data_IF_008283757713
#
_entry.id   IF_008283757713
#
_cell.length_a   1.000
_cell.length_b   1.000
_cell.length_c   1.000
_cell.angle_alpha   90.00
_cell.angle_beta   90.00
_cell.angle_gamma   90.00
#
_symmetry.space_group_name_H-M   'P 1'
#
loop_
_entity.id
_entity.type
_entity.pdbx_description
1 polymer ?
#
# COMPACT_ATOMS: atom_id res chain seq x y z
N UNK A 1 10.53 -12.33 9.47
CA UNK A 1 9.74 -11.97 10.19
C UNK A 1 7.94 -12.64 9.17
N UNK A 2 7.16 -12.42 9.72
CA UNK A 2 5.71 -12.49 9.39
C UNK A 2 5.09 -11.00 8.97
N UNK A 3 4.29 -11.16 7.70
CA UNK A 3 3.82 -9.72 7.16
C UNK A 3 2.39 -10.76 7.01
N UNK A 4 1.47 -10.06 8.05
CA UNK A 4 0.34 -10.20 7.34
C UNK A 4 -0.33 -8.84 6.29
N UNK A 5 -0.95 -9.85 5.07
CA UNK A 5 -1.16 -9.36 3.90
C UNK A 5 -2.58 -9.10 3.51
N UNK A 6 -3.47 -8.19 3.16
CA UNK A 6 -4.64 -7.95 2.61
C UNK A 6 -4.61 -7.38 1.20
N UNK A 7 -4.92 -8.49 0.20
CA UNK A 7 -4.66 -7.71 -1.18
C UNK A 7 -5.89 -7.26 -1.55
N UNK A 8 -6.18 -6.10 -2.23
CA UNK A 8 -7.62 -5.99 -2.76
C UNK A 8 -7.72 -5.57 -4.49
N UNK A 9 -8.70 -5.78 -4.99
CA UNK A 9 -9.40 -5.79 -6.20
C UNK A 9 -8.42 -7.20 -7.43
N UNK A 10 -8.21 -6.75 -8.44
CA UNK A 10 -7.97 -8.07 -9.16
C UNK A 10 -6.39 -8.26 -8.78
N UNK A 11 -5.49 -7.33 -7.84
CA UNK A 11 -4.37 -8.31 -7.56
C UNK A 11 -4.45 -9.52 -6.77
N UNK A 12 -5.85 -9.64 -5.83
CA UNK A 12 -5.78 -10.53 -5.05
C UNK A 12 -5.99 -11.78 -5.25
N UNK A 13 -6.15 -12.47 -6.82
CA UNK A 13 -5.28 -13.08 -7.75
C UNK A 13 -3.98 -13.86 -7.62
N UNK A 14 -2.92 -13.38 -6.77
CA UNK A 14 -1.63 -13.75 -6.59
C UNK A 14 -1.99 -14.62 -5.56
N UNK A 15 -2.98 -14.57 -4.24
CA UNK A 15 -3.12 -15.56 -3.25
C UNK A 15 -4.34 -15.91 -3.49
N UNK A 16 -5.10 -16.41 -4.94
CA UNK A 16 -5.90 -17.51 -4.88
C UNK A 16 -7.23 -16.64 -4.86
N UNK A 17 -7.79 -14.85 -4.85
CA UNK A 17 -8.89 -14.59 -3.90
C UNK A 17 -9.42 -13.70 -5.97
N UNK A 18 -10.65 -13.65 -5.65
CA UNK A 18 -10.97 -12.97 -6.74
C UNK A 18 -10.71 -11.28 -7.09
N UNK A 19 -11.67 -10.78 -5.38
CA UNK A 19 -11.38 -9.27 -5.12
C UNK A 19 -10.60 -9.02 -3.89
N UNK A 20 -10.77 -10.13 -2.78
CA UNK A 20 -9.71 -10.11 -1.14
C UNK A 20 -9.59 -11.45 -1.59
N UNK A 21 -8.09 -10.75 -0.84
CA UNK A 21 -7.41 -12.43 -0.37
C UNK A 21 -6.27 -11.47 0.94
N UNK A 22 -6.26 -12.84 1.76
CA UNK A 22 -5.64 -12.87 3.28
C UNK A 22 -4.71 -13.55 3.39
N UNK A 23 -2.74 -13.14 3.46
CA UNK A 23 -2.31 -14.04 3.59
C UNK A 23 -1.05 -13.69 4.46
N UNK A 24 -0.39 -14.63 4.93
CA UNK A 24 1.04 -14.07 5.59
C UNK A 24 1.96 -14.35 4.66
N UNK A 25 2.98 -14.07 4.53
CA UNK A 25 4.36 -13.65 4.00
C UNK A 25 5.53 -13.44 4.65
N UNK A 26 6.39 -15.02 4.64
CA UNK A 26 7.56 -14.54 5.27
C UNK A 26 8.75 -14.11 4.64
N UNK A 27 9.49 -12.92 5.14
CA UNK A 27 10.39 -12.40 4.87
C UNK A 27 11.76 -12.34 5.58
N UNK A 28 12.81 -12.39 4.84
CA UNK A 28 14.27 -12.46 5.34
C UNK A 28 14.17 -11.39 6.07
N UNK A 29 15.11 -10.91 7.28
CA UNK A 29 15.28 -9.62 7.77
C UNK A 29 16.30 -9.21 7.50
N UNK A 30 16.79 -7.56 7.56
CA UNK A 30 15.49 -7.09 7.07
C UNK A 30 15.24 -6.49 5.62
N UNK A 31 13.72 -6.70 5.70
CA UNK A 31 13.06 -6.54 4.40
C UNK A 31 12.40 -5.20 4.34
N UNK A 32 12.17 -4.57 3.05
CA UNK A 32 11.16 -3.23 2.59
C UNK A 32 10.15 -4.23 1.66
N UNK A 33 9.07 -2.88 1.41
CA UNK A 33 7.89 -3.33 0.76
C UNK A 33 8.06 -3.48 -0.78
N UNK A 34 9.52 -3.18 -1.37
CA UNK A 34 10.04 -3.85 -2.54
C UNK A 34 9.83 -5.35 -2.37
N UNK A 35 10.81 -6.03 -1.34
CA UNK A 35 10.85 -7.52 -1.03
C UNK A 35 9.92 -7.87 -1.10
N UNK A 36 8.49 -7.75 -0.73
CA UNK A 36 7.47 -8.20 -0.18
C UNK A 36 6.78 -8.23 -1.68
N UNK A 37 6.55 -7.28 -2.30
CA UNK A 37 5.99 -7.15 -4.29
C UNK A 37 6.58 -7.87 -5.22
N UNK A 38 8.01 -8.37 -4.55
CA UNK A 38 8.99 -8.60 -5.39
C UNK A 38 7.89 -10.54 -5.12
N UNK A 39 8.13 -10.89 -3.68
CA UNK A 39 7.55 -11.95 -3.46
C UNK A 39 6.27 -12.70 -3.29
N UNK A 40 5.47 -11.39 -3.97
CA UNK A 40 4.33 -11.60 -4.55
C UNK A 40 3.91 -11.78 -5.87
N UNK A 41 5.34 -11.17 -6.79
CA UNK A 41 5.30 -11.33 -8.20
C UNK A 41 4.00 -10.14 -8.55
N UNK A 42 4.42 -9.10 -8.16
CA UNK A 42 3.24 -7.69 -8.43
C UNK A 42 4.40 -6.95 -8.60
N UNK A 43 4.32 -6.45 -9.76
CA UNK A 43 4.69 -4.88 -10.18
C UNK A 43 4.35 -3.55 -9.35
N UNK A 44 5.01 -2.80 -8.56
CA UNK A 44 4.15 -1.75 -8.13
C UNK A 44 3.07 -0.88 -8.67
N UNK A 45 3.01 -0.58 -10.17
CA UNK A 45 2.70 -0.24 -11.22
C UNK A 45 0.63 -0.44 -11.25
N UNK A 46 1.04 -2.01 -10.36
CA UNK A 46 -0.53 -3.05 -10.52
C UNK A 46 -1.25 -2.43 -8.77
N UNK A 47 -0.46 -2.13 -7.70
CA UNK A 47 -0.89 -1.41 -6.60
C UNK A 47 -0.93 0.08 -6.71
N UNK A 48 -2.13 0.37 -6.55
CA UNK A 48 -2.60 1.64 -6.37
C UNK A 48 -2.33 2.56 -4.79
N UNK A 49 -2.69 1.44 -3.77
CA UNK A 49 -2.58 1.73 -2.45
C UNK A 49 -1.68 1.24 -1.50
N UNK A 50 -1.11 1.61 -1.05
CA UNK A 50 0.24 0.76 -0.12
C UNK A 50 -0.59 1.30 1.29
N UNK A 51 -1.55 0.59 2.13
CA UNK A 51 -1.10 0.91 3.54
C UNK A 51 -0.41 -0.14 4.63
N UNK A 52 0.49 0.76 5.41
CA UNK A 52 0.76 -0.20 6.16
C UNK A 52 0.70 0.51 7.87
N UNK A 53 0.33 -0.76 9.02
CA UNK A 53 -0.43 -0.71 10.08
C UNK A 53 -1.65 0.62 10.32
N UNK A 54 -2.45 0.71 8.76
CA UNK A 54 -3.46 1.10 8.83
C UNK A 54 -2.88 3.14 8.55
N UNK A 55 -1.93 2.78 7.74
CA UNK A 55 -1.20 4.45 7.94
C UNK A 55 -1.10 4.09 6.37
N UNK A 56 -1.54 5.27 5.72
CA UNK A 56 -1.80 5.50 3.93
C UNK A 56 0.43 5.75 3.60
N UNK A 57 0.37 5.32 3.02
CA UNK A 57 2.05 5.47 2.12
C UNK A 57 2.08 5.61 0.92
N UNK A 58 1.47 5.64 -0.27
CA UNK A 58 1.23 5.24 -1.21
C UNK A 58 -0.05 5.72 -2.00
N UNK A 59 -0.14 6.35 -3.32
CA UNK A 59 -1.36 6.64 -3.85
C UNK A 59 -0.82 6.17 -5.39
N UNK A 60 -2.20 6.02 -6.10
CA UNK A 60 -1.64 5.66 -7.62
C UNK A 60 -1.22 6.22 -8.40
N UNK A 61 0.11 5.71 -8.71
CA UNK A 61 0.99 6.36 -9.51
C UNK A 61 2.56 6.82 -8.56
N UNK A 62 2.14 6.84 -7.32
CA UNK A 62 3.18 7.09 -5.86
C UNK A 62 3.49 6.09 -5.39
N UNK A 63 4.94 5.40 -5.64
CA UNK A 63 5.57 4.64 -5.17
C UNK A 63 6.89 4.61 -3.92
N UNK A 64 6.39 5.61 -3.04
CA UNK A 64 7.23 6.59 -1.87
C UNK A 64 7.65 5.29 -1.19
N UNK A 65 6.66 4.29 -0.46
CA UNK A 65 6.78 3.14 0.40
C UNK A 65 7.94 1.70 -0.05
N UNK A 66 8.27 2.23 -1.57
CA UNK A 66 8.91 0.92 -1.58
C UNK A 66 10.27 0.85 -0.94
N UNK A 67 10.98 2.05 -0.22
CA UNK A 67 11.86 1.77 0.53
C UNK A 67 11.95 1.81 2.04
N UNK A 68 10.36 1.46 2.44
CA UNK A 68 9.85 1.48 3.88
C UNK A 68 10.38 0.13 4.48
N UNK A 69 11.01 0.55 5.40
CA UNK A 69 11.17 -0.88 6.02
C UNK A 69 10.49 -1.70 6.93
N UNK A 70 9.96 -3.07 6.90
CA UNK A 70 9.18 -3.55 7.51
C UNK A 70 9.81 -4.07 8.76
N UNK A 71 8.65 -4.03 9.24
CA UNK A 71 8.71 -5.13 10.89
C UNK A 71 7.69 -6.35 11.36
N UNK A 72 8.41 -7.16 11.87
CA UNK A 72 7.56 -8.56 12.03
C UNK A 72 6.15 -8.40 12.69
N UNK A 73 5.39 -8.78 12.33
CA UNK A 73 3.97 -8.41 12.53
C UNK A 73 3.05 -7.10 11.83
N UNK A 74 3.81 -6.60 11.19
CA UNK A 74 3.30 -5.99 10.31
C UNK A 74 1.99 -6.07 9.28
N UNK A 75 0.80 -4.99 9.39
CA UNK A 75 -0.15 -5.88 8.89
C UNK A 75 -0.27 -4.43 7.15
N UNK A 76 -0.21 -5.22 6.12
CA UNK A 76 -0.18 -4.50 4.92
C UNK A 76 -1.40 -4.60 4.20
N UNK A 77 -2.15 -3.81 3.73
CA UNK A 77 -3.04 -3.80 2.43
C UNK A 77 -2.69 -3.15 1.58
N UNK A 78 -2.87 -3.66 0.82
CA UNK A 78 -2.27 -3.41 -0.88
C UNK A 78 -3.62 -3.88 -1.72
N UNK A 79 -3.84 -2.42 -2.47
CA UNK A 79 -5.05 -2.03 -3.21
C UNK A 79 -4.84 -1.79 -4.74
N UNK A 80 -5.61 -2.55 -5.73
CA UNK A 80 -5.08 -2.81 -7.20
C UNK A 80 -5.51 -1.11 -7.44
N UNK A 81 -3.95 -0.57 -8.37
CA UNK A 81 -4.63 0.87 -9.38
C UNK A 81 -6.07 0.55 -10.32
N UNK A 82 -6.67 -0.45 -10.08
CA UNK A 82 -7.58 -0.32 -11.32
C UNK A 82 -9.17 -0.12 -10.98
N UNK A 83 -9.20 -1.02 -9.62
CA UNK A 83 -10.51 -0.92 -8.94
C UNK A 83 -10.92 -0.30 -7.54
N UNK A 84 -10.25 0.07 -7.43
CA UNK A 84 -10.45 0.78 -5.93
C UNK A 84 -10.47 1.90 -5.58
N UNK A 85 -11.00 3.00 -5.55
CA UNK A 85 -11.26 4.22 -4.89
C UNK A 85 -13.13 4.19 -4.78
N UNK A 86 -13.18 4.21 -3.46
CA UNK A 86 -14.19 4.87 -2.60
C UNK A 86 -13.95 6.46 -1.92
N UNK A 87 -14.21 7.71 -2.44
CA UNK A 87 -14.02 8.95 -2.53
C UNK A 87 -13.87 8.90 -0.35
N UNK A 88 -14.21 8.06 0.30
CA UNK A 88 -14.55 8.33 1.46
C UNK A 88 -13.47 8.35 2.35
N UNK A 89 -12.02 7.58 2.02
CA UNK A 89 -10.67 7.59 2.23
C UNK A 89 -9.71 8.50 2.42
N UNK A 90 -10.29 9.66 1.78
CA UNK A 90 -9.61 11.08 1.59
C UNK A 90 -9.26 12.02 2.15
N UNK A 91 -10.66 11.42 3.55
CA UNK A 91 -10.77 12.78 4.16
C UNK A 91 -10.32 12.44 5.49
N UNK A 92 -9.74 11.42 5.95
CA UNK A 92 -9.11 10.58 7.33
C UNK A 92 -8.37 9.35 7.34
N UNK A 93 -7.83 9.24 6.48
CA UNK A 93 -6.73 8.38 6.86
C UNK A 93 -5.40 9.01 6.99
N UNK A 94 -5.03 8.22 8.37
CA UNK A 94 -3.59 9.08 8.63
C UNK A 94 -2.35 8.37 7.48
N UNK A 95 -1.60 9.33 7.21
CA UNK A 95 -0.69 9.34 6.18
C UNK A 95 0.67 9.48 6.51
N UNK A 96 1.17 8.53 5.65
CA UNK A 96 3.04 8.43 6.47
C UNK A 96 3.60 10.12 6.20
N UNK A 97 4.50 10.37 7.44
CA UNK A 97 5.41 11.55 7.37
C UNK A 97 5.89 12.04 5.86
N UNK A 98 6.22 10.54 4.79
CA UNK A 98 7.15 11.25 3.70
C UNK A 98 5.99 11.03 3.07
N UNK A 99 5.05 10.64 2.64
CA UNK A 99 3.50 10.86 1.69
C UNK A 99 3.16 12.39 2.32
N UNK A 100 3.26 13.16 3.67
CA UNK A 100 2.74 14.40 4.15
C UNK A 100 3.88 15.29 3.19
N UNK A 101 4.78 14.95 3.69
CA UNK A 101 5.81 16.03 2.57
C UNK A 101 5.77 16.02 1.38
N UNK A 102 5.47 14.85 0.44
CA UNK A 102 5.07 14.84 -1.07
C UNK A 102 3.95 15.92 -1.38
N UNK A 103 3.05 15.61 -0.58
CA UNK A 103 1.73 16.21 -0.79
C UNK A 103 1.95 17.59 -0.70
N UNK A 104 2.56 18.19 0.30
CA UNK A 104 2.95 19.42 0.77
C UNK A 104 3.52 20.03 -0.44
N UNK A 105 4.85 19.45 -0.88
CA UNK A 105 5.70 20.12 -2.07
C UNK A 105 5.17 20.20 -3.51
N UNK A 106 4.18 19.47 -3.76
CA UNK A 106 3.57 19.17 -5.01
C UNK A 106 2.18 19.58 -5.13
N UNK A 107 1.58 20.90 -4.28
CA UNK A 107 0.28 21.11 -4.42
C UNK A 107 -1.24 20.05 -4.46
N UNK A 108 -1.20 18.77 -4.35
CA UNK A 108 -1.99 17.71 -3.99
C UNK A 108 -2.77 17.86 -3.11
N UNK A 109 -2.72 18.90 -2.39
CA UNK A 109 -3.72 19.10 -1.12
C UNK A 109 -4.80 20.85 -1.65
N UNK A 110 -4.26 21.10 -2.56
CA UNK A 110 -4.85 22.63 -2.48
C UNK A 110 -6.21 22.88 -3.33
N UNK A 111 -6.90 21.62 -4.08
CA UNK A 111 -7.99 21.44 -4.14
C UNK A 111 -9.16 20.52 -3.52
N UNK A 112 -9.24 20.79 -2.37
CA UNK A 112 -9.98 20.14 -1.11
C UNK A 112 -11.14 21.48 -1.37
N UNK A 113 -11.96 21.66 -1.60
CA UNK A 113 -13.39 22.30 -1.18
C UNK A 113 -13.73 21.69 0.48
N UNK A 114 -13.53 22.97 1.84
CA UNK A 114 -13.60 22.57 2.68
C UNK A 114 -15.59 22.71 2.80
#
# INVERSE_FOLDING_TARGET
MNISVSLYGPIARVAGGRHLATLNVELPSPAHVRDLLNQLNLDPEEVGLVFINAVLHDLPGLHLSLDEELHDQDHIGLFSAVHVWPYHYRGGAVMSPRLREYMATHDYLRHQPG
#
